data_IF_137571659329
#
_entry.id   IF_137571659329
#
_cell.length_a   1.000
_cell.length_b   1.000
_cell.length_c   1.000
_cell.angle_alpha   90.00
_cell.angle_beta   90.00
_cell.angle_gamma   90.00
#
_symmetry.space_group_name_H-M   'P 1'
#
loop_
_entity.id
_entity.type
_entity.pdbx_description
1 polymer ?
#
# COMPACT_ATOMS: atom_id res chain seq x y z
N UNK A 1 -16.13 -25.13 -8.24
CA UNK A 1 -16.60 -23.49 -7.94
C UNK A 1 -15.49 -22.98 -7.35
N UNK A 2 -15.06 -21.69 -8.10
CA UNK A 2 -14.03 -21.27 -8.09
C UNK A 2 -14.62 -19.89 -6.51
N UNK A 3 -13.69 -20.16 -5.78
CA UNK A 3 -13.82 -18.73 -4.83
C UNK A 3 -13.79 -17.98 -5.67
N UNK A 4 -14.77 -16.86 -5.55
CA UNK A 4 -14.56 -15.50 -5.98
C UNK A 4 -13.82 -14.72 -5.07
N UNK A 5 -12.61 -14.38 -5.38
CA UNK A 5 -11.37 -13.26 -4.41
C UNK A 5 -12.24 -12.18 -3.85
N UNK A 6 -12.14 -12.54 -2.72
CA UNK A 6 -12.71 -11.24 -1.86
C UNK A 6 -11.98 -9.87 -2.09
N UNK A 7 -13.08 -9.28 -2.52
CA UNK A 7 -12.15 -7.71 -3.26
C UNK A 7 -12.35 -6.67 -2.18
N UNK A 8 -11.97 -6.10 -1.40
CA UNK A 8 -11.61 -4.84 -0.42
C UNK A 8 -11.49 -3.84 -1.21
N UNK A 9 -12.66 -2.48 -0.89
CA UNK A 9 -12.61 -1.13 -1.39
C UNK A 9 -11.54 -0.53 -0.96
N UNK A 10 -10.54 -0.54 -0.99
CA UNK A 10 -9.61 1.17 -0.33
C UNK A 10 -9.96 2.08 -0.86
N UNK A 11 -10.05 3.50 0.81
CA UNK A 11 -10.38 4.92 -0.27
C UNK A 11 -8.94 5.52 -1.32
N UNK A 12 -8.50 4.44 -2.14
CA UNK A 12 -8.12 5.34 -3.60
C UNK A 12 -8.88 4.70 -4.89
N UNK A 13 -9.60 4.16 -4.42
CA UNK A 13 -10.79 3.71 -5.70
C UNK A 13 -11.87 4.23 -6.21
N UNK A 14 -13.13 4.31 -6.84
CA UNK A 14 -13.97 5.25 -7.26
C UNK A 14 -15.56 4.53 -6.85
N UNK A 15 -15.02 3.88 -6.00
CA UNK A 15 -16.05 2.84 -5.85
C UNK A 15 -17.82 3.79 -5.29
N UNK A 16 -17.43 4.77 -4.34
CA UNK A 16 -18.11 5.56 -4.24
C UNK A 16 -18.23 6.88 -4.12
N UNK A 17 -17.63 7.30 -5.19
CA UNK A 17 -17.42 8.57 -6.42
C UNK A 17 -15.98 9.48 -5.66
N UNK A 18 -15.99 10.92 -6.37
CA UNK A 18 -15.19 11.65 -5.96
C UNK A 18 -14.57 11.81 -4.48
N UNK A 19 -15.37 11.91 -4.20
CA UNK A 19 -14.75 12.02 -2.23
C UNK A 19 -13.82 10.83 -1.82
N UNK A 20 -14.27 9.51 -2.60
CA UNK A 20 -13.81 8.50 -1.97
C UNK A 20 -12.32 8.29 -2.23
N UNK A 21 -12.61 9.19 -3.52
CA UNK A 21 -10.75 8.79 -4.28
C UNK A 21 -10.20 9.81 -3.78
N UNK A 22 -10.12 11.47 -3.82
CA UNK A 22 -9.58 12.15 -2.75
C UNK A 22 -9.42 11.66 -1.04
N UNK A 23 -10.61 10.62 -0.73
CA UNK A 23 -9.79 10.33 0.45
C UNK A 23 -8.39 9.32 0.93
N UNK A 24 -8.14 9.12 -0.54
CA UNK A 24 -6.63 8.25 -0.45
C UNK A 24 -6.00 8.79 -0.94
N UNK A 25 -5.89 10.19 -1.52
CA UNK A 25 -4.77 10.85 -2.81
C UNK A 25 -4.02 11.44 -1.71
N UNK A 26 -2.69 12.16 -2.33
CA UNK A 26 -1.60 12.85 -1.05
C UNK A 26 -1.70 12.88 0.07
N UNK A 27 -1.89 13.81 0.79
CA UNK A 27 -1.43 13.74 2.31
C UNK A 27 -2.50 12.52 2.98
N UNK A 28 -3.10 12.27 2.36
CA UNK A 28 -4.29 11.14 3.15
C UNK A 28 -4.10 9.64 2.19
N UNK A 29 -3.26 9.81 1.82
CA UNK A 29 -2.77 8.56 1.17
C UNK A 29 -2.40 6.96 2.20
N UNK A 30 -1.84 7.51 3.30
CA UNK A 30 -2.09 6.59 4.71
C UNK A 30 -3.08 5.96 4.77
N UNK A 31 -4.48 6.77 4.32
CA UNK A 31 -5.96 5.87 4.74
C UNK A 31 -6.22 4.70 3.95
N UNK A 32 -5.60 4.70 2.65
CA UNK A 32 -5.31 3.50 1.89
C UNK A 32 -4.86 2.39 1.98
N UNK A 33 -3.27 2.62 2.67
CA UNK A 33 -2.55 1.46 3.41
C UNK A 33 -3.59 1.11 4.73
N UNK A 34 -3.99 2.06 5.78
CA UNK A 34 -4.97 1.45 7.08
C UNK A 34 -6.13 0.64 6.65
N UNK A 35 -6.90 1.15 5.21
CA UNK A 35 -8.36 0.22 5.26
C UNK A 35 -7.87 -1.45 4.71
N UNK A 36 -6.62 -1.17 4.16
CA UNK A 36 -6.02 -2.56 3.76
C UNK A 36 -5.70 -3.52 4.85
N UNK A 37 -4.84 -2.70 5.63
CA UNK A 37 -4.63 -3.31 6.92
C UNK A 37 -5.80 -4.05 7.72
N UNK A 38 -6.69 -2.76 8.02
CA UNK A 38 -8.56 -3.88 8.72
C UNK A 38 -8.58 -4.31 8.27
N UNK A 39 -8.63 -4.15 7.16
CA UNK A 39 -9.15 -5.59 6.10
C UNK A 39 -8.39 -7.01 6.43
N UNK A 40 -7.32 -6.95 6.42
CA UNK A 40 -6.73 -8.00 6.81
C UNK A 40 -6.95 -8.34 8.20
N UNK A 41 -6.68 -7.25 9.21
CA UNK A 41 -6.89 -7.93 10.38
C UNK A 41 -8.32 -7.83 10.92
N UNK A 42 -10.09 -7.54 10.28
CA UNK A 42 -11.35 -8.46 9.93
C UNK A 42 -11.01 -9.62 9.89
N UNK A 43 -10.69 -10.36 8.72
CA UNK A 43 -9.95 -11.71 8.47
C UNK A 43 -9.92 -12.38 9.00
N UNK A 44 -8.20 -11.85 9.80
CA UNK A 44 -8.34 -12.91 10.78
C UNK A 44 -8.86 -13.02 12.11
N UNK A 45 -9.51 -11.54 12.52
CA UNK A 45 -10.18 -11.42 13.59
C UNK A 45 -11.40 -12.87 13.75
N UNK A 46 -12.01 -13.06 12.35
CA UNK A 46 -13.20 -13.34 12.04
C UNK A 46 -13.14 -14.98 11.97
N UNK A 47 -11.74 -15.33 11.85
CA UNK A 47 -11.33 -16.88 11.70
C UNK A 47 -11.74 -17.33 9.98
N UNK A 48 -11.45 -16.16 9.19
CA UNK A 48 -11.43 -16.63 7.59
C UNK A 48 -9.77 -17.11 7.92
N UNK A 49 -8.89 -16.55 8.03
CA UNK A 49 -7.43 -16.78 7.91
C UNK A 49 -6.68 -17.03 9.03
N UNK A 50 -5.34 -16.73 9.07
CA UNK A 50 -4.42 -16.04 10.48
C UNK A 50 -3.17 -16.17 9.40
N UNK A 51 -2.18 -15.18 10.30
CA UNK A 51 -1.36 -13.93 9.82
C UNK A 51 -0.43 -15.20 8.73
N UNK A 52 0.14 -16.17 9.08
CA UNK A 52 0.92 -17.09 8.53
C UNK A 52 0.28 -17.75 7.24
N UNK A 53 -1.13 -17.48 6.91
CA UNK A 53 -1.48 -17.60 5.92
C UNK A 53 -2.64 -17.01 4.96
N UNK A 54 -2.13 -15.51 5.61
CA UNK A 54 -2.90 -14.57 4.64
C UNK A 54 -1.57 -14.06 3.88
N UNK A 55 -2.08 -13.90 2.52
CA UNK A 55 -1.39 -13.47 1.11
C UNK A 55 -1.68 -12.26 0.79
N UNK A 56 -1.18 -11.24 0.23
CA UNK A 56 -1.36 -9.89 -0.47
C UNK A 56 -1.12 -10.06 -1.41
N UNK A 57 -1.47 -9.46 -2.25
CA UNK A 57 -1.11 -9.29 -3.85
C UNK A 57 -1.48 -8.31 -4.73
N UNK A 58 -0.46 -7.58 -5.23
CA UNK A 58 -0.76 -6.14 -5.81
C UNK A 58 0.23 -5.72 -7.01
N UNK A 59 -0.65 -5.01 -8.07
CA UNK A 59 -0.04 -4.29 -9.46
C UNK A 59 -0.10 -3.20 -9.18
N UNK A 60 1.11 -2.30 -9.83
CA UNK A 60 1.43 -1.39 -10.30
C UNK A 60 1.32 0.13 -8.36
N UNK A 61 -0.20 0.56 -8.67
CA UNK A 61 0.23 1.36 -7.38
C UNK A 61 -0.41 0.23 -6.24
N UNK A 62 -1.14 -0.91 -7.00
CA UNK A 62 -1.08 -1.93 -6.05
C UNK A 62 0.03 -2.51 -5.16
N UNK A 63 1.06 -2.59 -6.21
CA UNK A 63 1.83 -3.03 -5.69
C UNK A 63 2.58 -2.09 -4.56
N UNK A 64 2.64 -0.72 -4.76
CA UNK A 64 3.10 0.00 -3.97
C UNK A 64 2.37 0.00 -2.30
N UNK A 65 0.56 -0.37 -2.61
CA UNK A 65 0.04 -0.46 -1.52
C UNK A 65 0.66 -1.50 -0.87
N UNK A 66 1.15 -2.72 -1.12
CA UNK A 66 1.00 -4.48 -0.96
C UNK A 66 2.69 -4.24 -0.09
N UNK A 67 3.93 -3.56 -0.98
CA UNK A 67 4.78 -3.45 -0.50
C UNK A 67 4.72 -2.24 0.92
N UNK A 68 3.41 -1.21 1.23
CA UNK A 68 3.80 -0.20 2.46
C UNK A 68 2.94 -1.32 3.42
N UNK A 69 1.52 -1.55 3.40
CA UNK A 69 1.56 -2.58 4.29
C UNK A 69 2.20 -3.73 4.87
N UNK A 70 3.42 -4.28 3.95
CA UNK A 70 3.80 -5.19 4.49
C UNK A 70 5.48 -4.91 5.56
N UNK A 71 5.62 -2.86 5.13
CA UNK A 71 6.59 -2.92 6.10
C UNK A 71 5.85 -2.26 7.23
N UNK A 72 4.55 -2.05 6.74
CA UNK A 72 4.02 -1.17 8.40
C UNK A 72 3.76 -2.11 9.30
N UNK A 73 3.03 -3.41 8.84
CA UNK A 73 2.20 -4.58 9.42
C UNK A 73 3.06 -5.90 9.25
N UNK A 74 4.22 -6.07 9.16
CA UNK A 74 4.90 -7.63 9.15
C UNK A 74 4.52 -8.69 9.50
N UNK A 75 3.64 -8.37 10.62
CA UNK A 75 2.65 -9.45 11.85
C UNK A 75 2.06 -9.79 10.81
N UNK A 76 1.51 -9.27 10.30
CA UNK A 76 0.09 -9.76 9.51
C UNK A 76 -0.06 -10.66 8.26
N UNK A 77 0.73 -10.77 7.68
CA UNK A 77 1.04 -11.44 5.85
C UNK A 77 2.11 -12.44 6.28
N UNK A 78 1.94 -13.58 5.72
CA UNK A 78 2.50 -14.74 5.60
C UNK A 78 3.55 -15.19 4.16
N UNK A 79 2.82 -13.87 3.17
CA UNK A 79 3.49 -13.97 1.63
C UNK A 79 2.86 -12.65 1.10
N UNK A 80 4.02 -11.97 0.19
CA UNK A 80 3.71 -10.50 -0.23
C UNK A 80 4.25 -10.90 -1.55
N UNK A 81 3.38 -10.54 -2.86
CA UNK A 81 3.29 -10.66 -4.16
C UNK A 81 3.23 -8.98 -4.81
N UNK A 82 4.43 -8.68 -4.98
CA UNK A 82 4.37 -7.46 -5.30
C UNK A 82 4.54 -7.69 -6.97
N UNK A 83 3.77 -7.18 -8.07
CA UNK A 83 4.22 -6.85 -9.35
C UNK A 83 4.27 -5.74 -9.60
N UNK A 84 5.34 -5.29 -10.22
CA UNK A 84 5.81 -3.56 -10.77
C UNK A 84 5.27 -2.54 -10.28
N UNK A 85 5.43 -2.94 -8.95
CA UNK A 85 4.99 -1.01 -7.52
C UNK A 85 6.32 -0.43 -7.45
N UNK A 86 6.01 0.57 -7.45
CA UNK A 86 6.41 2.02 -7.34
C UNK A 86 7.16 1.50 -6.25
N UNK A 87 8.34 1.78 -5.89
CA UNK A 87 8.79 1.66 -4.41
C UNK A 87 9.31 3.05 -4.12
N UNK A 88 10.37 3.30 -5.09
CA UNK A 88 11.00 4.88 -4.62
C UNK A 88 10.04 6.09 -4.97
N UNK A 89 9.45 6.53 -3.96
CA UNK A 89 8.52 7.23 -4.25
C UNK A 89 8.61 9.34 -3.96
N UNK A 90 10.45 9.00 -3.70
CA UNK A 90 10.80 10.02 -3.95
C UNK A 90 11.47 10.33 -5.42
N UNK A 91 11.48 9.54 -5.80
CA UNK A 91 11.89 9.83 -7.70
C UNK A 91 10.78 8.98 -8.87
N UNK A 92 9.98 8.57 -8.47
CA UNK A 92 9.29 8.01 -9.50
C UNK A 92 8.35 9.00 -10.63
N UNK A 93 8.46 10.17 -10.25
CA UNK A 93 7.99 11.64 -11.69
C UNK A 93 9.46 11.57 -12.47
N UNK A 94 10.39 11.10 -12.00
CA UNK A 94 11.60 11.49 -12.63
C UNK A 94 11.90 10.51 -13.72
N UNK A 95 11.13 9.72 -13.72
CA UNK A 95 11.12 8.28 -14.82
C UNK A 95 10.03 8.16 -15.87
N UNK A 96 9.98 8.18 -16.76
CA UNK A 96 9.23 7.72 -18.50
C UNK A 96 7.86 8.28 -18.05
N UNK A 97 6.44 7.94 -17.47
CA UNK A 97 5.06 8.50 -17.30
C UNK A 97 5.15 9.09 -15.87
N UNK A 98 6.25 9.28 -14.87
CA UNK A 98 5.73 8.65 -13.18
C UNK A 98 5.51 10.16 -13.23
N UNK A 99 5.43 11.24 -13.70
CA UNK A 99 5.47 12.40 -13.65
C UNK A 99 3.44 13.01 -13.82
N UNK A 100 3.20 11.84 -14.28
CA UNK A 100 1.24 11.81 -14.62
C UNK A 100 0.60 11.27 -13.39
N UNK A 101 1.43 10.79 -12.20
CA UNK A 101 0.74 10.28 -11.02
C UNK A 101 1.37 11.82 -9.69
N UNK A 102 1.51 12.70 -10.18
CA UNK A 102 2.05 13.60 -9.20
C UNK A 102 0.67 14.24 -8.34
N UNK A 103 -0.36 14.18 -9.70
CA UNK A 103 -2.01 14.61 -8.96
C UNK A 103 -2.22 13.71 -7.98
N UNK A 104 -1.96 12.62 -8.25
CA UNK A 104 -2.31 10.99 -7.20
C UNK A 104 -1.67 10.84 -5.92
N UNK A 105 -0.34 11.01 -6.21
CA UNK A 105 0.57 10.96 -4.91
C UNK A 105 1.53 11.82 -4.38
N UNK A 106 1.66 12.95 -5.00
CA UNK A 106 2.37 14.39 -4.81
C UNK A 106 3.75 14.24 -5.58
N UNK A 107 4.04 15.34 -5.20
CA UNK A 107 5.16 15.99 -5.83
C UNK A 107 6.35 15.73 -5.06
N UNK A 108 7.89 14.90 -5.06
CA UNK A 108 8.41 15.04 -4.30
C UNK A 108 9.39 15.87 -3.96
N UNK A 109 9.52 16.82 -5.16
CA UNK A 109 10.42 18.12 -5.14
C UNK A 109 9.49 19.42 -4.79
N UNK A 110 8.12 18.73 -4.20
CA UNK A 110 7.82 20.48 -2.97
C UNK A 110 7.86 19.73 -1.72
N UNK A 111 8.79 20.57 -0.91
CA UNK A 111 9.11 20.35 0.54
C UNK A 111 7.81 19.85 1.54
N UNK A 112 6.51 20.29 1.64
CA UNK A 112 5.33 20.13 2.07
C UNK A 112 4.65 18.64 1.96
N UNK A 113 4.76 18.05 0.23
CA UNK A 113 4.30 17.37 -0.54
C UNK A 113 5.58 16.04 0.35
N UNK A 114 6.85 16.28 0.15
CA UNK A 114 7.59 15.03 0.37
C UNK A 114 8.09 14.90 1.86
N UNK A 115 6.94 15.63 3.19
CA UNK A 115 6.88 14.76 4.47
C UNK A 115 5.86 14.12 4.58
N UNK A 116 5.07 13.80 3.84
CA UNK A 116 3.74 12.70 3.79
C UNK A 116 4.73 11.15 2.74
N UNK A 117 5.24 11.72 1.46
CA UNK A 117 5.20 11.16 0.95
C UNK A 117 6.85 9.83 1.06
N UNK A 118 7.57 10.73 1.90
CA UNK A 118 8.52 9.82 2.55
C UNK A 118 8.19 9.01 3.69
N UNK A 119 7.16 9.25 4.24
CA UNK A 119 6.81 8.06 5.49
C UNK A 119 6.40 6.98 5.32
N UNK A 120 5.78 7.15 3.51
CA UNK A 120 5.28 5.46 2.99
C UNK A 120 5.98 5.47 2.20
N UNK A 121 6.95 5.83 1.41
CA UNK A 121 7.76 5.56 0.71
C UNK A 121 8.33 4.02 1.05
N UNK A 122 7.98 3.20 0.30
CA UNK A 122 8.65 1.49 0.68
C UNK A 122 10.59 1.40 0.44
N UNK A 123 10.90 2.40 -0.59
CA UNK A 123 12.59 1.91 -0.62
C UNK A 123 13.07 2.52 0.70
N UNK A 124 11.88 3.34 1.52
CA UNK A 124 12.62 4.43 2.75
C UNK A 124 12.56 3.98 3.53
N UNK A 125 11.22 3.16 3.91
CA UNK A 125 11.11 2.56 5.51
C UNK A 125 11.23 1.27 5.44
N UNK A 126 12.12 0.38 4.55
CA UNK A 126 12.66 -0.53 4.95
C UNK A 126 13.33 -1.01 6.33
N UNK A 127 12.46 -1.71 7.35
CA UNK A 127 12.90 -2.21 8.66
C UNK A 127 13.32 -3.27 8.68
N UNK A 128 14.96 -3.97 8.86
CA UNK A 128 15.55 -5.18 9.15
C UNK A 128 14.88 -5.36 10.07
N UNK A 129 14.42 -6.60 10.08
CA UNK A 129 14.03 -7.36 11.31
C UNK A 129 14.54 -7.73 12.62
N UNK A 130 14.71 -7.37 14.00
CA UNK A 130 15.61 -7.59 14.59
C UNK A 130 15.86 -9.50 15.07
N UNK A 131 15.02 -9.74 14.30
CA UNK A 131 15.44 -11.47 14.59
C UNK A 131 15.69 -11.59 13.14
N UNK A 132 16.29 -13.14 12.84
CA UNK A 132 16.70 -13.93 11.80
C UNK A 132 15.31 -14.61 11.10
N UNK A 133 13.87 -13.46 10.85
CA UNK A 133 13.36 -13.65 10.35
C UNK A 133 13.48 -13.71 8.82
N UNK A 134 12.66 -14.32 7.62
CA UNK A 134 12.62 -14.50 6.46
C UNK A 134 11.65 -13.30 5.94
N UNK A 135 12.80 -12.92 4.86
CA UNK A 135 12.17 -12.08 3.79
C UNK A 135 10.53 -12.24 2.71
#
# INVERSE_FOLDING_TARGET
MESSPTRICAVEGNEYGEKWHQGGMLEKKQNVFDDFIAAAEYLIDNKYTNPSRLAIHGGSNGGLLVAACSQQRPDLYGAVLNRVGALDMLRFHKFTVGSAWIPELGDPDVAEQFQFIYKYSPLHNLRMPADKGQW
#
